data_IF_620456803300
#
_entry.id   IF_620456803300
#
_cell.length_a   1.000
_cell.length_b   1.000
_cell.length_c   1.000
_cell.angle_alpha   90.00
_cell.angle_beta   90.00
_cell.angle_gamma   90.00
#
_symmetry.space_group_name_H-M   'P 1'
#
loop_
_entity.id
_entity.type
_entity.pdbx_description
1 polymer ?
#
# COMPACT_ATOMS: atom_id res chain seq x y z
N UNK A 1 24.43 19.64 -12.08
CA UNK A 1 22.68 19.47 -11.94
C UNK A 1 22.05 19.89 -11.42
N UNK A 2 20.88 20.65 -11.22
CA UNK A 2 19.66 20.33 -10.41
C UNK A 2 18.46 19.88 -11.08
N UNK A 3 17.87 19.04 -9.98
CA UNK A 3 16.83 18.32 -10.19
C UNK A 3 15.20 18.54 -9.67
N UNK A 4 14.73 19.02 -9.47
CA UNK A 4 13.45 19.05 -8.96
C UNK A 4 12.10 17.71 -9.29
N UNK A 5 12.10 17.44 -8.06
CA UNK A 5 11.05 16.36 -8.01
C UNK A 5 9.85 16.76 -6.95
N UNK A 6 8.45 16.88 -7.65
CA UNK A 6 7.61 17.41 -6.71
C UNK A 6 6.60 15.95 -6.13
N UNK A 7 6.69 14.91 -6.08
CA UNK A 7 6.13 13.62 -5.83
C UNK A 7 6.85 12.91 -4.73
N UNK A 8 8.27 13.48 -4.58
CA UNK A 8 9.08 12.65 -3.16
C UNK A 8 8.52 13.44 -2.44
N UNK A 9 8.40 12.33 -1.56
CA UNK A 9 7.82 12.35 0.01
C UNK A 9 9.37 12.79 0.82
N UNK A 10 9.47 13.94 1.15
CA UNK A 10 10.10 14.91 2.04
C UNK A 10 9.28 15.07 3.85
N UNK A 11 10.46 14.80 4.61
CA UNK A 11 10.18 14.78 5.87
C UNK A 11 9.46 15.56 6.81
N UNK A 12 9.02 16.96 5.60
CA UNK A 12 7.84 17.68 5.75
C UNK A 12 6.54 17.29 4.74
N UNK A 13 4.96 17.48 4.92
CA UNK A 13 4.12 17.03 4.04
C UNK A 13 3.95 18.23 2.61
N UNK A 14 3.99 16.95 1.65
CA UNK A 14 3.45 18.38 0.71
C UNK A 14 4.78 19.77 0.23
N UNK A 15 6.19 19.17 0.13
CA UNK A 15 7.24 20.12 -0.10
C UNK A 15 8.11 19.66 -0.90
N UNK A 16 8.04 18.67 -1.71
CA UNK A 16 8.61 18.68 -2.77
C UNK A 16 10.23 18.39 -2.47
N UNK A 17 10.93 17.84 -3.41
CA UNK A 17 12.53 17.82 -2.85
C UNK A 17 13.52 18.29 -4.84
N UNK A 18 14.26 19.09 -4.05
CA UNK A 18 15.33 19.24 -5.26
C UNK A 18 16.61 18.54 -4.53
N UNK A 19 17.18 18.22 -5.81
CA UNK A 19 18.63 17.47 -5.81
C UNK A 19 19.70 18.02 -6.51
N UNK A 20 20.90 18.44 -5.92
CA UNK A 20 21.72 19.26 -6.47
C UNK A 20 22.81 18.01 -6.93
N UNK A 21 23.43 17.77 -7.96
CA UNK A 21 24.55 16.97 -8.38
C UNK A 21 25.40 18.31 -8.81
N UNK A 22 26.57 17.55 -7.85
CA UNK A 22 27.41 18.52 -8.38
C UNK A 22 28.50 17.41 -8.63
N UNK A 23 29.11 17.84 -10.33
CA UNK A 23 29.93 16.78 -11.17
C UNK A 23 31.59 16.75 -10.60
N UNK A 24 31.25 15.23 -9.38
CA UNK A 24 32.57 14.92 -9.07
C UNK A 24 32.87 13.77 -10.29
N UNK A 25 33.96 14.21 -10.88
CA UNK A 25 34.72 13.45 -11.96
C UNK A 25 35.36 12.34 -10.86
N UNK A 26 35.06 11.19 -10.63
CA UNK A 26 36.00 10.10 -9.78
C UNK A 26 36.94 9.16 -10.89
N UNK A 27 38.17 9.47 -10.47
CA UNK A 27 38.94 8.60 -11.34
C UNK A 27 38.54 7.00 -11.16
N UNK A 28 38.79 6.30 -11.80
CA UNK A 28 38.70 4.65 -11.78
C UNK A 28 39.88 4.52 -11.02
N UNK A 29 39.73 3.65 -9.72
CA UNK A 29 40.40 3.20 -9.05
C UNK A 29 39.96 1.80 -8.80
N UNK A 30 40.12 0.69 -9.03
CA UNK A 30 40.05 -0.85 -8.61
C UNK A 30 40.47 -0.98 -7.18
N UNK A 31 40.20 -1.59 -6.26
CA UNK A 31 40.99 -2.19 -5.11
C UNK A 31 39.85 -2.85 -3.45
N UNK A 32 40.00 -3.78 -3.45
CA UNK A 32 39.20 -4.38 -2.40
C UNK A 32 39.91 -3.92 -1.24
N UNK A 33 39.21 -4.06 0.33
CA UNK A 33 39.44 -4.89 1.44
C UNK A 33 38.80 -3.80 2.22
N UNK A 34 38.21 -4.69 3.23
CA UNK A 34 37.42 -4.47 4.87
C UNK A 34 38.19 -3.46 5.47
N UNK A 35 37.17 -2.81 6.44
CA UNK A 35 37.14 -2.94 8.09
C UNK A 35 36.73 -1.72 8.59
N UNK A 36 35.58 -1.91 9.75
CA UNK A 36 35.05 -1.20 10.98
C UNK A 36 34.95 0.56 10.78
N UNK A 37 33.60 0.69 10.88
CA UNK A 37 33.51 1.66 11.57
C UNK A 37 32.72 1.78 13.09
N UNK A 38 33.72 2.33 14.11
CA UNK A 38 33.56 2.89 15.51
C UNK A 38 32.10 4.62 14.83
N UNK A 39 31.10 4.21 15.48
CA UNK A 39 30.84 5.79 15.46
C UNK A 39 30.26 6.33 16.86
N UNK A 40 30.57 6.87 16.99
CA UNK A 40 30.46 8.62 18.00
C UNK A 40 29.48 9.23 17.35
N UNK A 41 28.15 9.05 18.82
CA UNK A 41 27.53 9.87 18.15
C UNK A 41 27.41 10.92 19.38
N UNK A 42 27.46 12.64 18.67
CA UNK A 42 27.29 13.55 19.71
C UNK A 42 26.47 14.69 18.99
N UNK A 43 25.63 15.10 19.96
CA UNK A 43 24.80 16.39 19.32
C UNK A 43 23.77 16.06 18.76
N UNK A 44 22.27 17.22 18.87
CA UNK A 44 22.24 18.39 20.42
C UNK A 44 20.89 18.41 20.19
N UNK A 45 19.63 18.27 21.07
CA UNK A 45 19.09 18.40 20.65
C UNK A 45 18.30 20.41 20.96
N UNK A 46 17.03 20.38 20.24
CA UNK A 46 16.46 21.64 20.18
C UNK A 46 15.18 21.32 20.20
N UNK A 47 14.32 21.45 21.71
CA UNK A 47 12.70 21.27 21.27
C UNK A 47 12.56 22.36 20.99
N UNK A 48 11.40 22.37 19.68
CA UNK A 48 10.39 23.92 19.97
C UNK A 48 8.88 23.79 20.85
N UNK A 49 9.00 24.48 21.58
CA UNK A 49 7.99 25.43 22.32
C UNK A 49 6.92 25.12 21.77
N UNK A 50 5.18 24.60 22.41
CA UNK A 50 4.45 25.15 22.18
C UNK A 50 3.32 25.60 23.74
N UNK A 51 3.01 26.67 23.29
CA UNK A 51 2.16 27.15 24.66
C UNK A 51 1.11 26.99 24.35
N UNK A 52 0.51 26.05 25.39
CA UNK A 52 -0.94 25.73 26.01
C UNK A 52 -1.42 26.30 26.77
N UNK A 53 -2.16 28.09 26.71
CA UNK A 53 -2.78 28.12 28.17
C UNK A 53 -3.82 27.33 29.13
N UNK A 54 -3.84 27.18 30.11
CA UNK A 54 -4.93 27.01 31.45
C UNK A 54 -4.84 27.20 32.41
N UNK A 55 -5.25 28.27 32.59
CA UNK A 55 -6.05 28.63 34.23
C UNK A 55 -5.28 28.04 35.48
N UNK A 56 -4.99 29.36 36.66
CA UNK A 56 -4.62 28.66 37.32
C UNK A 56 -5.79 28.41 38.21
N UNK A 57 -4.46 27.49 39.14
CA UNK A 57 -5.47 26.80 41.03
C UNK A 57 -4.65 26.54 41.53
N UNK A 58 -4.27 27.24 42.94
CA UNK A 58 -3.05 27.44 43.84
C UNK A 58 -3.46 26.27 44.92
N UNK A 59 -2.46 25.21 45.07
CA UNK A 59 -2.39 24.30 45.93
C UNK A 59 -0.94 24.39 46.05
N UNK A 60 -0.48 24.19 47.65
CA UNK A 60 1.01 23.94 48.62
C UNK A 60 1.91 23.17 48.75
N UNK A 61 2.97 22.94 48.56
CA UNK A 61 4.41 22.30 48.86
C UNK A 61 4.08 21.10 48.51
N UNK A 62 5.32 20.38 48.05
CA UNK A 62 5.81 19.07 48.12
C UNK A 62 6.47 18.55 47.17
N UNK A 63 7.88 18.23 47.15
CA UNK A 63 8.89 17.20 46.77
C UNK A 63 8.84 16.74 44.82
N UNK A 64 9.16 17.24 44.10
CA UNK A 64 9.56 16.92 42.44
C UNK A 64 10.15 15.10 43.11
N UNK A 65 9.20 14.42 43.17
CA UNK A 65 10.00 12.68 42.40
C UNK A 65 10.30 12.94 40.77
N UNK A 66 10.87 12.75 40.46
CA UNK A 66 11.33 12.56 38.93
C UNK A 66 10.85 10.99 38.76
N UNK A 67 9.67 10.72 38.21
CA UNK A 67 9.50 8.96 37.84
C UNK A 67 9.86 9.20 36.39
N UNK A 68 11.09 8.83 36.17
CA UNK A 68 11.44 8.51 34.36
C UNK A 68 10.66 7.28 34.19
N UNK A 69 9.36 7.01 33.63
CA UNK A 69 8.92 6.21 32.99
C UNK A 69 9.09 5.55 31.80
N UNK A 70 10.55 4.69 31.74
CA UNK A 70 10.85 4.27 29.95
C UNK A 70 9.91 2.88 30.24
N UNK A 71 9.00 2.99 29.27
CA UNK A 71 8.26 2.18 28.78
C UNK A 71 8.82 1.10 27.50
N UNK A 72 9.26 -0.11 28.16
CA UNK A 72 10.14 -0.84 27.21
C UNK A 72 8.65 -1.79 26.82
N UNK A 73 8.60 -1.34 25.78
CA UNK A 73 7.54 -2.14 24.86
C UNK A 73 7.99 -3.11 24.22
N UNK A 74 7.54 -4.74 24.60
CA UNK A 74 7.60 -5.39 24.60
C UNK A 74 8.21 -5.63 22.74
N UNK A 75 8.79 -6.64 22.51
CA UNK A 75 9.45 -6.71 21.07
C UNK A 75 8.28 -6.64 19.85
N UNK A 76 7.57 -7.43 20.39
CA UNK A 76 6.26 -7.75 19.35
C UNK A 76 5.30 -6.63 19.30
N UNK A 77 5.56 -5.63 20.03
CA UNK A 77 4.34 -4.28 19.85
C UNK A 77 5.22 -3.24 18.97
N UNK A 78 6.59 -3.43 18.92
CA UNK A 78 7.10 -2.78 17.86
C UNK A 78 7.26 -3.12 16.46
N UNK A 79 7.12 -4.37 16.39
CA UNK A 79 6.91 -5.38 14.87
C UNK A 79 5.35 -5.31 14.09
N UNK A 80 4.32 -4.78 15.12
CA UNK A 80 3.21 -5.01 14.81
C UNK A 80 2.98 -3.89 13.49
N UNK A 81 3.24 -2.88 14.04
CA UNK A 81 3.01 -1.50 13.20
C UNK A 81 4.47 -1.51 11.96
N UNK A 82 5.39 -2.13 11.69
CA UNK A 82 6.30 -2.07 10.95
C UNK A 82 6.28 -3.03 9.93
N UNK A 83 5.11 -4.15 10.36
CA UNK A 83 4.92 -5.47 9.61
C UNK A 83 3.99 -5.08 8.59
N UNK A 84 3.33 -4.02 8.73
CA UNK A 84 2.40 -3.98 7.65
C UNK A 84 3.10 -3.12 6.63
N UNK A 85 2.35 -4.43 5.37
CA UNK A 85 3.52 -4.37 3.39
C UNK A 85 2.00 -3.77 2.97
N UNK A 86 1.16 -3.15 3.78
CA UNK A 86 -0.09 -2.25 2.85
C UNK A 86 -0.69 -3.09 2.03
N UNK A 87 -0.60 -4.45 2.30
CA UNK A 87 -1.66 -5.07 1.34
C UNK A 87 -2.84 -5.73 2.16
N UNK A 88 -4.37 -5.12 1.56
CA UNK A 88 -5.35 -5.34 2.83
C UNK A 88 -5.53 -7.30 2.61
N UNK A 89 -4.88 -7.74 1.60
CA UNK A 89 -4.97 -9.52 1.20
C UNK A 89 -4.06 -10.36 1.46
N UNK A 90 -3.29 -9.77 2.38
CA UNK A 90 -2.57 -10.42 3.41
C UNK A 90 -2.84 -10.08 5.16
N UNK A 91 -2.49 -11.85 5.45
CA UNK A 91 -2.61 -11.86 7.34
C UNK A 91 -1.56 -11.20 7.45
N UNK A 92 -0.92 -9.93 8.02
CA UNK A 92 0.78 -9.46 8.54
C UNK A 92 0.78 -9.93 10.20
N UNK A 93 1.46 -10.99 10.15
CA UNK A 93 1.72 -11.63 11.50
C UNK A 93 3.06 -11.12 12.10
N UNK A 94 3.20 -11.29 12.97
CA UNK A 94 4.72 -11.04 13.79
C UNK A 94 5.07 -11.85 14.12
N UNK A 95 6.37 -12.86 14.50
CA UNK A 95 6.58 -13.84 15.27
C UNK A 95 7.98 -13.12 15.55
N UNK A 96 8.87 -13.75 16.53
CA UNK A 96 9.98 -13.71 16.91
C UNK A 96 11.21 -13.94 15.82
N UNK A 97 10.81 -14.93 14.83
CA UNK A 97 11.58 -14.58 13.59
C UNK A 97 11.10 -13.52 12.86
N UNK A 98 10.71 -12.97 12.56
CA UNK A 98 10.18 -11.69 11.79
C UNK A 98 8.96 -11.22 11.33
N UNK A 99 8.69 -10.90 10.29
CA UNK A 99 7.00 -10.37 9.68
C UNK A 99 7.00 -11.60 8.65
N UNK A 100 5.80 -11.84 8.74
CA UNK A 100 5.60 -12.85 7.86
C UNK A 100 3.68 -12.35 7.14
N UNK A 101 3.77 -12.10 6.12
CA UNK A 101 2.59 -11.69 4.85
C UNK A 101 1.85 -13.34 4.38
N UNK A 102 1.32 -13.53 5.63
CA UNK A 102 0.38 -14.45 4.56
C UNK A 102 -0.98 -14.04 3.72
N UNK A 103 -0.91 -14.74 2.49
CA UNK A 103 -1.62 -14.35 1.63
C UNK A 103 -3.53 -15.19 1.79
N UNK A 104 -4.11 -14.66 1.72
CA UNK A 104 -5.57 -15.43 2.29
C UNK A 104 -5.38 -16.28 0.85
N UNK A 105 -6.52 -17.37 0.84
CA UNK A 105 -6.26 -18.55 0.15
C UNK A 105 -7.93 -18.74 -0.32
N UNK A 106 -8.29 -19.87 -1.79
CA UNK A 106 -9.11 -19.56 -1.73
C UNK A 106 -10.13 -18.37 -2.36
N UNK A 107 -11.68 -18.31 -2.15
CA UNK A 107 -12.10 -17.44 -2.28
C UNK A 107 -12.55 -16.32 -2.03
N UNK A 108 -11.87 -16.32 -0.38
CA UNK A 108 -11.44 -15.13 0.34
C UNK A 108 -10.29 -14.12 -0.35
N UNK A 109 -9.04 -15.08 -0.94
CA UNK A 109 -8.03 -14.57 -1.77
C UNK A 109 -8.95 -13.47 -3.03
N UNK A 110 -9.41 -14.24 -3.53
CA UNK A 110 -10.26 -13.06 -4.88
C UNK A 110 -10.80 -12.39 -4.51
N UNK A 111 -11.80 -12.57 -3.23
CA UNK A 111 -12.92 -11.11 -3.07
C UNK A 111 -11.89 -10.73 -2.29
N UNK A 112 -11.18 -10.82 -2.00
CA UNK A 112 -10.07 -9.32 -1.07
C UNK A 112 -9.44 -8.64 -2.04
N UNK A 113 -8.69 -9.09 -2.95
CA UNK A 113 -8.41 -8.46 -3.93
C UNK A 113 -8.78 -7.46 -5.21
N UNK A 114 -10.92 -8.44 -5.38
CA UNK A 114 -11.75 -7.90 -5.83
C UNK A 114 -12.39 -6.04 -5.35
N UNK A 115 -11.98 -6.58 -3.59
CA UNK A 115 -12.56 -5.36 -2.91
C UNK A 115 -11.48 -4.24 -2.80
N UNK A 116 -10.24 -4.80 -2.80
CA UNK A 116 -9.35 -3.32 -2.34
C UNK A 116 -9.31 -2.93 -3.86
N UNK A 117 -9.21 -3.47 -4.92
CA UNK A 117 -9.66 -2.89 -6.36
C UNK A 117 -10.27 -2.32 -6.58
N UNK A 118 -11.80 -2.36 -5.84
CA UNK A 118 -13.01 -1.57 -5.85
C UNK A 118 -12.83 0.07 -4.94
N UNK A 119 -11.88 -0.40 -3.54
CA UNK A 119 -11.49 0.69 -2.94
C UNK A 119 -10.64 1.83 -3.86
N UNK A 120 -9.49 1.23 -4.74
CA UNK A 120 -9.15 1.91 -5.35
C UNK A 120 -9.37 2.46 -6.09
N UNK A 121 -10.39 2.26 -7.41
CA UNK A 121 -11.12 2.91 -8.08
C UNK A 121 -12.33 3.76 -7.31
N UNK A 122 -12.76 3.67 -6.37
CA UNK A 122 -13.29 4.81 -5.65
C UNK A 122 -12.64 5.89 -5.33
N UNK A 123 -11.43 5.49 -4.71
CA UNK A 123 -10.16 6.48 -4.05
C UNK A 123 -10.04 7.37 -4.94
N UNK A 124 -10.00 7.07 -6.75
CA UNK A 124 -8.99 7.98 -7.52
C UNK A 124 -10.14 8.75 -8.54
N UNK A 125 -9.82 9.87 -8.43
CA UNK A 125 -10.26 10.76 -8.94
C UNK A 125 -11.00 10.81 -10.29
N UNK A 126 -12.04 11.16 -10.95
CA UNK A 126 -12.99 10.77 -12.34
C UNK A 126 -12.33 10.99 -13.35
N UNK A 127 -11.69 12.45 -13.00
CA UNK A 127 -10.66 12.68 -14.10
C UNK A 127 -9.30 11.90 -14.55
N UNK A 128 -8.89 10.96 -13.78
CA UNK A 128 -7.66 10.02 -13.55
C UNK A 128 -8.23 9.00 -14.37
N UNK A 129 -9.38 8.41 -13.84
CA UNK A 129 -10.13 7.13 -14.70
C UNK A 129 -10.93 7.83 -15.87
N UNK A 130 -10.33 8.85 -16.77
CA UNK A 130 -10.91 9.46 -18.22
C UNK A 130 -12.72 9.80 -18.05
N UNK A 131 -13.06 9.56 -17.12
CA UNK A 131 -14.34 10.77 -16.94
C UNK A 131 -15.29 9.94 -16.14
N UNK A 132 -16.63 10.66 -15.60
CA UNK A 132 -17.33 9.89 -15.04
C UNK A 132 -18.02 8.24 -15.68
N UNK A 133 -18.38 8.70 -16.82
CA UNK A 133 -18.85 7.61 -17.71
C UNK A 133 -17.98 6.22 -17.92
N UNK A 134 -16.57 6.60 -17.78
CA UNK A 134 -15.61 5.62 -18.21
C UNK A 134 -15.41 5.05 -16.58
N UNK A 135 -15.11 5.82 -15.83
CA UNK A 135 -14.90 5.39 -13.91
C UNK A 135 -16.37 4.35 -13.71
N UNK A 136 -17.41 5.01 -13.46
CA UNK A 136 -18.85 4.11 -13.22
C UNK A 136 -18.68 3.18 -14.23
N UNK A 137 -18.13 2.60 -15.62
CA UNK A 137 -18.38 1.48 -16.04
C UNK A 137 -17.23 0.38 -15.79
N UNK A 138 -16.19 1.12 -14.98
CA UNK A 138 -15.05 0.34 -14.85
C UNK A 138 -15.26 -0.58 -13.22
N UNK A 139 -15.86 0.73 -12.32
CA UNK A 139 -16.34 0.25 -10.94
C UNK A 139 -17.81 -0.72 -10.98
N UNK A 140 -18.68 -0.60 -11.98
CA UNK A 140 -19.95 -1.92 -12.31
C UNK A 140 -19.23 -2.78 -12.70
N UNK A 141 -18.22 -3.34 -13.72
CA UNK A 141 -17.12 -4.23 -14.14
C UNK A 141 -16.59 -5.22 -12.79
N UNK A 142 -16.36 -4.04 -12.18
CA UNK A 142 -15.68 -4.87 -10.88
C UNK A 142 -16.96 -5.48 -9.55
N UNK A 143 -18.02 -4.50 -9.19
CA UNK A 143 -19.05 -5.05 -8.71
C UNK A 143 -19.74 -6.23 -9.59
N UNK A 144 -19.52 -6.36 -10.58
CA UNK A 144 -20.68 -7.70 -11.42
C UNK A 144 -19.30 -9.17 -11.17
N UNK A 145 -18.08 -8.55 -11.75
CA UNK A 145 -17.43 -9.90 -11.15
C UNK A 145 -17.22 -9.88 -9.58
N UNK A 146 -17.23 -9.06 -8.70
CA UNK A 146 -17.43 -9.66 -7.54
C UNK A 146 -19.08 -10.78 -7.24
N UNK A 147 -20.32 -9.88 -7.49
CA UNK A 147 -21.17 -10.49 -7.33
C UNK A 147 -21.31 -12.53 -7.72
N UNK A 148 -20.30 -12.37 -9.47
CA UNK A 148 -19.74 -13.82 -9.12
C UNK A 148 -19.19 -14.43 -9.17
N UNK A 149 -17.99 -14.04 -8.17
CA UNK A 149 -17.79 -14.64 -6.75
C UNK A 149 -17.88 -15.21 -5.98
N UNK A 150 -19.08 -14.29 -5.32
CA UNK A 150 -19.18 -14.39 -4.36
C UNK A 150 -20.96 -15.62 -4.75
N UNK A 151 -21.37 -15.22 -6.22
CA UNK A 151 -22.57 -16.74 -6.02
C UNK A 151 -21.88 -17.76 -6.68
N UNK A 152 -20.29 -17.97 -6.62
CA UNK A 152 -19.79 -19.32 -7.19
C UNK A 152 -19.10 -20.05 -5.78
N UNK A 153 -18.99 -19.10 -4.49
CA UNK A 153 -18.93 -19.17 -3.27
C UNK A 153 -19.87 -20.04 -3.19
N UNK A 154 -20.83 -19.84 -2.95
CA UNK A 154 -22.25 -20.56 -2.64
C UNK A 154 -23.03 -21.32 -3.76
N UNK A 155 -22.25 -21.91 -4.85
CA UNK A 155 -22.27 -22.98 -5.30
C UNK A 155 -21.56 -23.94 -5.64
N UNK A 156 -22.18 -24.80 -6.16
CA UNK A 156 -21.22 -26.37 -5.93
C UNK A 156 -20.79 -26.33 -7.82
N UNK A 157 -19.78 -27.28 -8.06
CA UNK A 157 -19.36 -28.01 -9.33
C UNK A 157 -19.92 -27.13 -10.51
N UNK A 158 -20.34 -27.35 -11.81
CA UNK A 158 -20.23 -26.80 -12.92
C UNK A 158 -20.95 -25.51 -12.65
N UNK A 159 -21.82 -24.86 -11.94
CA UNK A 159 -22.45 -23.48 -11.53
C UNK A 159 -21.26 -22.90 -11.30
N UNK A 160 -20.40 -23.26 -9.57
CA UNK A 160 -19.53 -22.19 -9.67
C UNK A 160 -18.42 -22.04 -10.74
N UNK A 161 -17.74 -23.22 -11.72
CA UNK A 161 -16.91 -22.98 -12.51
C UNK A 161 -17.05 -21.90 -13.55
N UNK A 162 -18.54 -21.98 -14.28
CA UNK A 162 -19.47 -21.35 -14.86
C UNK A 162 -19.75 -19.80 -14.29
N UNK A 163 -19.53 -19.36 -13.21
CA UNK A 163 -19.68 -18.28 -12.45
C UNK A 163 -18.30 -17.81 -12.86
N UNK A 164 -16.99 -17.88 -12.27
CA UNK A 164 -15.92 -18.61 -12.19
C UNK A 164 -14.99 -17.90 -13.60
N UNK A 165 -15.52 -18.86 -14.54
CA UNK A 165 -15.29 -18.15 -15.89
C UNK A 165 -15.86 -16.90 -16.46
N UNK A 166 -17.40 -16.94 -16.03
CA UNK A 166 -17.39 -15.54 -16.51
C UNK A 166 -17.24 -14.14 -15.52
N UNK A 167 -16.97 -14.58 -14.53
CA UNK A 167 -15.71 -13.31 -13.76
C UNK A 167 -14.61 -13.02 -14.61
N UNK A 168 -13.87 -14.02 -14.75
CA UNK A 168 -12.62 -13.70 -15.52
C UNK A 168 -12.65 -12.86 -16.63
N UNK A 169 -13.52 -13.68 -17.59
CA UNK A 169 -13.74 -12.67 -18.64
C UNK A 169 -14.49 -10.86 -18.31
N UNK A 170 -15.06 -10.82 -17.29
CA UNK A 170 -15.43 -9.57 -17.05
C UNK A 170 -14.33 -8.54 -16.79
N UNK A 171 -13.41 -9.35 -15.72
CA UNK A 171 -12.07 -8.49 -15.37
C UNK A 171 -11.06 -8.32 -16.94
N UNK A 172 -10.94 -9.37 -17.73
CA UNK A 172 -10.51 -9.20 -18.71
C UNK A 172 -10.97 -7.96 -19.73
N UNK A 173 -12.18 -7.96 -19.95
CA UNK A 173 -12.51 -6.75 -20.18
C UNK A 173 -12.42 -5.79 -19.86
N UNK A 174 -12.51 -4.96 -18.46
CA UNK A 174 -11.79 -4.92 -17.60
C UNK A 174 -10.48 -3.83 -18.08
N UNK A 175 -9.38 -4.82 -17.90
CA UNK A 175 -8.20 -4.58 -18.38
C UNK A 175 -8.09 -4.52 -19.87
N UNK A 176 -9.00 -4.64 -20.41
CA UNK A 176 -8.79 -4.35 -22.06
C UNK A 176 -9.39 -2.87 -21.82
N UNK A 177 -10.42 -2.41 -21.31
CA UNK A 177 -10.60 -1.32 -21.57
C UNK A 177 -9.78 -0.16 -20.75
N UNK A 178 -8.90 -0.09 -19.47
CA UNK A 178 -7.92 0.13 -18.77
C UNK A 178 -6.89 0.54 -19.94
N UNK A 179 -6.48 -0.31 -20.47
CA UNK A 179 -4.94 -0.35 -21.47
C UNK A 179 -5.69 0.62 -22.87
N UNK A 180 -6.44 -0.01 -23.19
CA UNK A 180 -7.16 1.20 -24.43
C UNK A 180 -7.30 2.85 -23.57
N UNK A 181 -8.22 3.16 -22.58
CA UNK A 181 -8.32 4.33 -22.20
C UNK A 181 -7.34 4.79 -21.51
N UNK A 182 -5.79 4.18 -21.22
CA UNK A 182 -4.48 4.57 -21.17
C UNK A 182 -3.57 5.20 -22.59
N UNK A 183 -3.56 3.78 -23.21
CA UNK A 183 -3.67 4.26 -25.25
C UNK A 183 -4.07 5.79 -25.25
N UNK A 184 -4.88 5.56 -25.07
CA UNK A 184 -5.85 7.01 -25.60
C UNK A 184 -5.63 8.01 -25.12
N UNK A 185 -4.94 8.24 -23.70
CA UNK A 185 -4.51 9.62 -22.89
C UNK A 185 -5.73 9.60 -22.39
N UNK A 186 -6.75 8.49 -22.06
CA UNK A 186 -8.41 9.56 -21.50
C UNK A 186 -8.05 8.79 -19.49
N UNK A 187 -7.28 8.13 -19.25
CA UNK A 187 -6.69 7.45 -17.97
C UNK A 187 -5.14 7.39 -17.86
N UNK A 188 -4.96 8.48 -16.42
CA UNK A 188 -3.54 8.65 -15.93
C UNK A 188 -2.69 7.28 -16.43
N UNK A 189 -1.42 7.17 -16.40
CA UNK A 189 -0.70 6.08 -16.69
C UNK A 189 -0.04 5.91 -14.95
N UNK A 190 0.06 6.41 -13.62
CA UNK A 190 0.13 6.05 -12.84
C UNK A 190 -1.67 5.50 -12.40
N UNK A 191 -2.74 5.70 -12.84
CA UNK A 191 -3.87 4.92 -12.48
C UNK A 191 -4.21 3.81 -12.86
N UNK A 192 -3.81 4.04 -14.25
CA UNK A 192 -4.08 2.75 -15.25
C UNK A 192 -3.01 1.44 -14.19
N UNK A 193 -1.93 1.65 -14.06
CA UNK A 193 -0.89 0.97 -13.25
C UNK A 193 -1.33 0.23 -12.33
N UNK A 194 -1.47 1.12 -11.06
CA UNK A 194 -2.15 0.64 -9.94
C UNK A 194 -3.22 -0.34 -9.94
N UNK A 195 -4.54 0.04 -10.96
CA UNK A 195 -5.90 -0.63 -10.86
C UNK A 195 -5.62 -1.70 -12.07
N UNK A 196 -4.86 -1.89 -12.84
CA UNK A 196 -4.16 -3.26 -13.97
C UNK A 196 -3.59 -4.05 -13.27
N UNK A 197 -2.62 -3.68 -12.20
CA UNK A 197 -1.82 -4.72 -11.02
C UNK A 197 -3.04 -5.60 -10.10
N UNK A 198 -3.59 -5.04 -9.74
CA UNK A 198 -4.51 -5.89 -8.90
C UNK A 198 -5.40 -6.42 -9.29
N UNK A 199 -6.15 -6.05 -10.91
CA UNK A 199 -6.48 -6.55 -11.64
C UNK A 199 -5.66 -8.17 -12.52
N UNK A 200 -5.11 -7.96 -12.68
CA UNK A 200 -4.17 -9.40 -13.04
C UNK A 200 -3.97 -9.97 -11.61
N UNK A 201 -4.02 -9.65 -10.30
CA UNK A 201 -3.27 -10.37 -9.15
C UNK A 201 -4.69 -11.46 -8.78
N UNK A 202 -5.96 -10.55 -8.86
CA UNK A 202 -7.38 -11.09 -8.80
C UNK A 202 -7.57 -12.16 -9.92
N UNK A 203 -7.16 -12.23 -11.42
CA UNK A 203 -7.12 -12.88 -12.40
C UNK A 203 -6.25 -14.04 -11.93
N UNK A 204 -5.08 -14.00 -11.61
CA UNK A 204 -4.17 -15.13 -11.26
C UNK A 204 -4.53 -16.10 -10.49
N UNK A 205 -5.13 -15.48 -9.54
CA UNK A 205 -5.95 -16.39 -8.56
C UNK A 205 -7.14 -17.23 -9.18
N UNK A 206 -7.86 -17.20 -9.97
CA UNK A 206 -9.13 -17.55 -10.33
C UNK A 206 -8.74 -19.44 -11.11
N UNK A 207 -7.80 -19.51 -11.79
CA UNK A 207 -7.30 -21.14 -12.72
C UNK A 207 -7.24 -21.88 -11.31
N UNK A 208 -6.61 -21.55 -10.30
CA UNK A 208 -6.34 -22.21 -9.14
C UNK A 208 -8.51 -22.48 -8.10
N UNK A 209 -8.73 -21.40 -7.81
CA UNK A 209 -10.08 -21.85 -7.44
C UNK A 209 -10.82 -22.91 -7.70
N UNK A 210 -10.71 -22.54 -9.69
CA UNK A 210 -11.55 -23.24 -10.50
C UNK A 210 -11.15 -24.97 -10.05
N UNK A 211 -10.05 -25.05 -10.22
CA UNK A 211 -9.50 -26.93 -9.59
C UNK A 211 -9.80 -26.84 -8.48
N UNK A 212 -10.04 -26.07 -7.76
CA UNK A 212 -10.61 -26.84 -6.21
C UNK A 212 -11.87 -27.04 -6.20
N UNK A 213 -12.62 -26.32 -6.91
CA UNK A 213 -13.95 -26.73 -7.10
C UNK A 213 -15.19 -27.47 -8.53
N UNK A 214 -14.10 -28.16 -9.08
CA UNK A 214 -14.01 -28.75 -9.82
C UNK A 214 -14.48 -30.45 -9.69
#
# INVERSE_FOLDING_TARGET
MVVGSWLDDTAAPNAGAVYVFTDQVFPSSSTSTTTTVTTTSSTASTPSTSTTSSSTTTVMGGATTTTTTTTTLPPVLACATACDDHDPCTIDTCAEEGCDHTPETGFNAVMCRLDALDTVLHGLPRLALGGRRLASSLQLRVAFARRLVDSASTAAGRRAVRNLVRAERVLARFAAAVRRGTIRGKIARVAAGNVLALSTDAVQQLPALRAAVR
#
